data_IF_440113688396
#
_entry.id   IF_440113688396
#
_cell.length_a   1.000
_cell.length_b   1.000
_cell.length_c   1.000
_cell.angle_alpha   90.00
_cell.angle_beta   90.00
_cell.angle_gamma   90.00
#
_symmetry.space_group_name_H-M   'P 1'
#
loop_
_entity.id
_entity.type
_entity.pdbx_description
1 polymer ?
#
# COMPACT_ATOMS: atom_id res chain seq x y z
N UNK A 1 19.73 20.32 12.75
CA UNK A 1 19.54 19.64 11.17
C UNK A 1 19.91 17.92 11.75
N UNK A 2 18.91 17.24 11.80
CA UNK A 2 19.12 15.78 11.51
C UNK A 2 19.30 15.08 10.04
N UNK A 3 20.56 15.03 10.40
CA UNK A 3 21.04 14.45 8.44
C UNK A 3 20.00 13.19 8.46
N UNK A 4 18.96 13.46 7.43
CA UNK A 4 18.38 12.38 6.67
C UNK A 4 19.34 11.40 5.37
N UNK A 5 20.29 11.00 6.79
CA UNK A 5 21.16 10.36 5.25
C UNK A 5 20.41 9.08 5.08
N UNK A 6 19.36 9.33 4.30
CA UNK A 6 19.05 7.91 3.74
C UNK A 6 19.76 6.63 3.40
N UNK A 7 19.87 5.94 4.08
CA UNK A 7 20.54 4.23 3.75
C UNK A 7 19.72 3.42 3.42
N UNK A 8 19.96 3.82 1.59
CA UNK A 8 18.90 3.31 1.14
C UNK A 8 19.02 2.10 0.95
N UNK A 9 20.25 1.09 1.32
CA UNK A 9 20.67 -0.42 1.64
C UNK A 9 20.39 -1.23 3.27
N UNK A 10 20.24 0.06 4.05
CA UNK A 10 19.53 -0.47 5.38
C UNK A 10 18.33 -0.76 5.02
N UNK A 11 17.36 0.12 4.75
CA UNK A 11 15.68 0.02 4.45
C UNK A 11 15.68 -0.85 3.49
N UNK A 12 16.30 -1.27 1.72
CA UNK A 12 16.28 -2.86 1.30
C UNK A 12 16.65 -3.55 2.36
N UNK A 13 17.48 -3.87 2.74
CA UNK A 13 17.67 -5.23 4.27
C UNK A 13 16.52 -5.32 5.57
N UNK A 14 16.27 -3.93 5.88
CA UNK A 14 15.07 -4.26 6.37
C UNK A 14 13.45 -5.10 5.84
N UNK A 15 13.33 -4.45 4.60
CA UNK A 15 12.18 -4.98 3.67
C UNK A 15 12.67 -6.59 2.99
N UNK A 16 13.78 -6.83 3.38
CA UNK A 16 14.26 -8.32 3.09
C UNK A 16 13.85 -9.15 4.22
N UNK A 17 14.31 -8.36 5.29
CA UNK A 17 14.18 -9.42 6.81
C UNK A 17 12.86 -9.63 6.75
N UNK A 18 11.80 -8.66 6.82
CA UNK A 18 10.16 -8.79 6.80
C UNK A 18 9.34 -9.71 5.63
N UNK A 19 10.15 -9.70 4.55
CA UNK A 19 9.75 -10.49 3.84
C UNK A 19 10.62 -12.14 3.82
N UNK A 20 10.92 -12.23 4.09
CA UNK A 20 11.92 -13.44 4.57
C UNK A 20 11.05 -14.42 6.07
N UNK A 21 10.66 -13.15 7.11
CA UNK A 21 9.57 -13.24 8.40
C UNK A 21 8.56 -13.81 7.64
N UNK A 22 7.72 -13.15 6.85
CA UNK A 22 6.23 -13.46 6.12
C UNK A 22 6.42 -14.76 5.57
N UNK A 23 7.53 -14.93 4.59
CA UNK A 23 7.95 -16.50 3.98
C UNK A 23 7.79 -17.69 4.52
N UNK A 24 8.75 -17.34 5.98
CA UNK A 24 8.84 -18.36 6.89
C UNK A 24 7.44 -18.57 7.47
N UNK A 25 6.86 -17.41 7.95
CA UNK A 25 5.65 -17.68 8.68
C UNK A 25 4.41 -18.42 7.62
N UNK A 26 4.47 -18.59 6.91
CA UNK A 26 3.65 -18.52 5.77
C UNK A 26 3.86 -20.16 6.10
N UNK A 27 4.94 -20.52 5.46
CA UNK A 27 5.60 -22.20 5.12
C UNK A 27 5.40 -22.67 6.44
N UNK A 28 5.92 -22.16 7.14
CA UNK A 28 5.38 -23.02 8.64
C UNK A 28 4.21 -23.01 8.84
N UNK A 29 3.02 -22.73 8.95
CA UNK A 29 2.06 -22.26 8.86
C UNK A 29 1.10 -23.16 8.14
N UNK A 30 1.31 -23.25 6.55
CA UNK A 30 1.34 -24.46 5.90
C UNK A 30 1.32 -25.73 6.01
N UNK A 31 2.61 -25.97 6.36
CA UNK A 31 3.74 -27.46 6.76
C UNK A 31 2.18 -27.35 7.62
N UNK A 32 1.87 -27.13 8.91
CA UNK A 32 1.54 -27.33 10.08
C UNK A 32 -0.33 -27.70 9.91
N UNK A 33 -0.98 -27.20 8.90
CA UNK A 33 -1.88 -27.46 7.82
C UNK A 33 -2.14 -28.49 7.52
N UNK A 34 -0.89 -28.78 6.76
CA UNK A 34 -1.08 -29.99 5.99
C UNK A 34 -0.60 -31.09 6.80
N UNK A 35 0.43 -30.99 7.88
CA UNK A 35 0.85 -32.76 8.84
C UNK A 35 -0.56 -32.72 9.33
N UNK A 36 -1.66 -32.20 9.54
CA UNK A 36 -3.03 -32.79 10.16
C UNK A 36 -3.23 -34.35 9.59
N UNK A 37 -3.37 -34.36 8.08
CA UNK A 37 -3.45 -35.13 7.04
C UNK A 37 -2.64 -37.15 7.78
N UNK A 38 -1.33 -36.34 8.34
CA UNK A 38 -0.57 -37.81 8.54
C UNK A 38 -0.80 -37.92 10.53
N UNK A 39 -2.10 -37.76 10.60
CA UNK A 39 -2.21 -37.94 12.19
C UNK A 39 -3.81 -38.82 12.04
N UNK A 40 -3.47 -40.08 12.68
CA UNK A 40 -4.50 -41.15 12.84
C UNK A 40 -5.55 -40.32 14.35
N UNK A 41 -6.72 -40.32 13.96
CA UNK A 41 -7.52 -40.25 14.49
C UNK A 41 -8.45 -41.22 15.70
N UNK A 42 -7.68 -42.04 15.72
CA UNK A 42 -7.58 -43.41 16.61
C UNK A 42 -7.17 -42.58 18.14
N UNK A 43 -8.24 -43.22 19.19
CA UNK A 43 -8.09 -42.66 20.87
C UNK A 43 -7.01 -43.07 21.36
N UNK A 44 -6.26 -43.67 20.81
CA UNK A 44 -4.56 -44.11 21.82
C UNK A 44 -3.56 -43.04 20.92
N UNK A 45 -3.64 -42.43 19.54
CA UNK A 45 -2.58 -41.88 18.97
C UNK A 45 -2.99 -40.12 18.68
N UNK A 46 -4.19 -40.11 19.66
CA UNK A 46 -4.57 -38.52 19.95
C UNK A 46 -3.82 -37.48 20.45
N UNK A 47 -3.48 -38.69 21.68
CA UNK A 47 -2.41 -38.56 22.60
C UNK A 47 -0.89 -37.95 22.29
N UNK A 48 -0.43 -38.99 21.24
CA UNK A 48 0.54 -39.00 20.29
C UNK A 48 0.81 -38.42 19.92
N UNK A 49 -0.29 -37.63 18.91
CA UNK A 49 -0.05 -36.70 18.04
C UNK A 49 -0.85 -35.27 18.31
N UNK A 50 -1.49 -34.86 19.93
CA UNK A 50 -1.06 -33.80 20.49
C UNK A 50 -0.38 -32.28 19.89
N UNK A 51 0.83 -32.54 20.03
CA UNK A 51 1.51 -31.78 19.32
C UNK A 51 1.09 -31.47 17.85
N UNK A 52 0.84 -31.98 16.99
CA UNK A 52 0.58 -31.65 15.61
C UNK A 52 -1.02 -30.63 15.55
N UNK A 53 -1.61 -31.85 16.42
CA UNK A 53 -3.00 -30.85 16.48
C UNK A 53 -3.02 -29.43 17.20
N UNK A 54 -2.44 -29.40 17.90
CA UNK A 54 -2.08 -27.72 18.52
C UNK A 54 -1.63 -26.98 17.70
N UNK A 55 -0.55 -27.22 16.75
CA UNK A 55 0.01 -27.21 16.08
C UNK A 55 -0.65 -26.32 15.35
N UNK A 56 -1.70 -27.15 14.57
CA UNK A 56 -3.02 -26.72 13.35
C UNK A 56 -3.62 -25.80 13.82
N UNK A 57 -3.99 -25.76 15.58
CA UNK A 57 -4.95 -25.14 16.28
C UNK A 57 -4.68 -23.93 15.75
N UNK A 58 -3.55 -23.75 16.28
CA UNK A 58 -2.87 -22.48 16.23
C UNK A 58 -2.26 -22.15 15.15
N UNK A 59 -1.83 -22.55 14.34
CA UNK A 59 -1.63 -22.28 12.99
C UNK A 59 -2.91 -21.61 11.92
N UNK A 60 -3.86 -22.43 12.29
CA UNK A 60 -5.25 -21.44 11.91
C UNK A 60 -5.80 -20.53 12.75
N UNK A 61 -5.50 -20.45 13.67
CA UNK A 61 -6.01 -19.12 14.58
C UNK A 61 -4.71 -17.84 14.46
N UNK A 62 -3.35 -18.00 13.75
CA UNK A 62 -2.28 -17.07 13.11
C UNK A 62 -2.79 -16.44 11.97
N UNK A 63 -3.50 -17.65 11.13
CA UNK A 63 -4.33 -17.12 9.54
C UNK A 63 -5.23 -15.96 10.03
N UNK A 64 -6.25 -16.41 10.94
CA UNK A 64 -7.22 -15.50 11.33
C UNK A 64 -6.63 -14.16 11.62
N UNK A 65 -5.82 -14.23 12.32
CA UNK A 65 -4.67 -12.67 12.73
C UNK A 65 -3.90 -11.77 11.95
N UNK A 66 -3.35 -12.66 10.98
CA UNK A 66 -3.01 -12.43 9.78
C UNK A 66 -3.99 -11.62 8.49
N UNK A 67 -4.83 -12.21 8.15
CA UNK A 67 -5.37 -11.58 7.37
C UNK A 67 -6.41 -10.43 8.19
N UNK A 68 -6.79 -10.54 9.22
CA UNK A 68 -7.12 -9.46 9.96
C UNK A 68 -6.24 -7.99 9.67
N UNK A 69 -4.82 -8.54 10.34
CA UNK A 69 -4.05 -7.28 10.26
C UNK A 69 -3.55 -7.08 8.73
N UNK A 70 -3.60 -7.94 7.76
CA UNK A 70 -3.76 -7.44 6.00
C UNK A 70 -5.09 -6.31 6.13
N UNK A 71 -6.34 -6.70 6.42
CA UNK A 71 -7.49 -5.15 6.13
C UNK A 71 -7.38 -4.19 6.50
N UNK A 72 -6.53 -4.53 8.12
CA UNK A 72 -6.36 -3.36 8.85
C UNK A 72 -5.23 -2.34 8.03
N UNK A 73 -3.96 -3.44 7.71
CA UNK A 73 -3.33 -2.30 6.60
C UNK A 73 -3.89 -1.86 5.40
N UNK A 74 -4.56 -2.25 4.89
CA UNK A 74 -5.15 -1.93 3.76
C UNK A 74 -6.21 -0.82 3.93
N UNK A 75 -6.43 -0.62 4.71
CA UNK A 75 -7.60 0.48 5.64
C UNK A 75 -6.93 1.94 5.72
N UNK A 76 -5.37 1.58 6.31
CA UNK A 76 -4.44 2.71 6.72
C UNK A 76 -4.00 2.99 5.44
N UNK A 77 -3.42 2.08 4.03
CA UNK A 77 -3.12 2.59 2.61
C UNK A 77 -4.25 3.48 2.04
N UNK A 78 -5.40 3.25 2.67
CA UNK A 78 -6.64 4.19 2.03
C UNK A 78 -6.50 5.21 2.42
N UNK A 79 -5.78 5.52 4.08
CA UNK A 79 -6.22 6.64 4.44
C UNK A 79 -5.15 7.44 4.06
N UNK A 80 -3.88 6.86 3.76
CA UNK A 80 -2.90 7.45 3.06
C UNK A 80 -3.03 8.17 1.88
N UNK A 81 -3.77 7.50 0.89
CA UNK A 81 -4.07 7.62 -0.31
C UNK A 81 -4.74 8.88 -0.68
N UNK A 82 -5.57 8.69 0.32
CA UNK A 82 -6.85 10.50 0.27
C UNK A 82 -6.51 11.66 1.34
N UNK A 83 -5.36 11.18 1.82
CA UNK A 83 -4.22 12.12 2.32
C UNK A 83 -3.59 12.81 1.23
N UNK A 84 -2.62 11.76 0.45
CA UNK A 84 -2.11 12.69 -0.79
C UNK A 84 -2.76 12.83 -1.40
N UNK A 85 -3.83 12.20 -2.33
CA UNK A 85 -5.05 13.46 -3.15
C UNK A 85 -5.56 14.42 -2.35
N UNK A 86 -5.75 14.79 -1.04
CA UNK A 86 -5.70 16.46 -0.89
C UNK A 86 -4.88 17.03 -0.89
N UNK A 87 -3.67 16.59 -0.30
CA UNK A 87 -2.54 17.67 -0.37
C UNK A 87 -2.10 17.90 -2.17
N UNK A 88 -2.11 16.89 -3.18
CA UNK A 88 -2.36 17.17 -4.50
C UNK A 88 -3.96 17.90 -5.29
N UNK A 89 -4.44 18.28 -4.57
CA UNK A 89 -6.11 18.82 -5.00
C UNK A 89 -5.75 20.41 -4.98
N UNK A 90 -5.00 21.08 -4.02
CA UNK A 90 -4.72 22.15 -4.79
C UNK A 90 -3.57 22.96 -5.80
N UNK A 91 -2.70 21.82 -5.89
CA UNK A 91 -1.92 21.70 -6.79
C UNK A 91 -2.39 21.89 -8.12
N UNK A 92 -3.29 21.06 -8.22
CA UNK A 92 -4.55 20.71 -9.74
C UNK A 92 -5.06 21.55 -9.66
N UNK A 93 -6.12 22.18 -9.06
CA UNK A 93 -6.80 23.61 -9.28
C UNK A 93 -5.44 25.11 -9.49
N UNK A 94 -4.42 25.18 -8.65
CA UNK A 94 -2.90 25.93 -9.53
C UNK A 94 -2.89 25.91 -10.59
N UNK A 95 -2.48 24.87 -11.67
CA UNK A 95 -2.28 24.40 -13.02
C UNK A 95 -3.37 24.81 -13.43
N UNK A 96 -4.46 24.49 -13.15
CA UNK A 96 -6.06 24.89 -14.00
C UNK A 96 -6.30 26.31 -14.50
N UNK A 97 -5.98 27.03 -13.05
CA UNK A 97 -6.06 28.45 -12.56
C UNK A 97 -5.15 29.26 -13.35
N UNK A 98 -4.21 28.98 -13.95
CA UNK A 98 -2.73 29.44 -14.60
C UNK A 98 -3.26 28.92 -16.12
N UNK A 99 -3.27 28.05 -16.92
CA UNK A 99 -3.42 27.42 -17.94
C UNK A 99 -4.71 28.35 -18.20
N UNK A 100 -5.89 28.43 -17.85
CA UNK A 100 -6.92 29.62 -18.44
C UNK A 100 -6.67 31.25 -18.29
N UNK A 101 -5.82 31.86 -17.29
CA UNK A 101 -5.49 32.89 -17.18
C UNK A 101 -4.45 33.07 -18.07
N UNK A 102 -3.64 32.24 -18.65
CA UNK A 102 -2.55 32.53 -20.10
C UNK A 102 -3.61 32.43 -21.44
N UNK A 103 -4.34 31.33 -21.25
CA UNK A 103 -5.64 31.05 -22.05
C UNK A 103 -5.82 32.69 -22.62
N UNK A 104 -6.75 33.42 -21.73
CA UNK A 104 -7.05 34.14 -21.38
C UNK A 104 -6.79 35.45 -22.11
N UNK A 105 -5.51 35.51 -22.20
CA UNK A 105 -4.06 36.30 -22.10
C UNK A 105 -3.92 36.87 -23.42
N UNK A 106 -3.89 35.54 -24.04
CA UNK A 106 -3.29 35.49 -25.66
C UNK A 106 -4.86 35.40 -26.34
N UNK A 107 -5.87 35.57 -25.99
CA UNK A 107 -7.48 35.17 -26.43
C UNK A 107 -7.61 37.08 -26.57
N UNK A 108 -7.22 37.81 -25.68
CA UNK A 108 -7.49 39.16 -25.74
C UNK A 108 -6.48 40.23 -26.55
N UNK A 109 -5.06 39.46 -26.37
CA UNK A 109 -3.96 40.11 -27.68
C UNK A 109 -4.30 39.67 -29.11
N UNK A 110 -5.21 38.26 -29.36
CA UNK A 110 -5.38 38.51 -30.63
C UNK A 110 -6.63 39.18 -30.90
N UNK A 111 -7.79 39.54 -30.07
CA UNK A 111 -9.01 39.87 -30.62
C UNK A 111 -8.80 41.50 -30.71
N UNK A 112 -7.78 42.24 -30.24
CA UNK A 112 -7.20 43.49 -30.32
C UNK A 112 -5.94 44.19 -31.42
N UNK A 113 -5.92 43.18 -31.28
CA UNK A 113 -4.81 42.94 -33.13
C UNK A 113 -5.67 43.81 -34.15
N UNK A 114 -6.85 43.02 -34.45
CA UNK A 114 -7.03 43.59 -35.53
C UNK A 114 -8.16 44.70 -35.56
N UNK A 115 -8.97 45.11 -34.12
CA UNK A 115 -9.66 46.15 -34.35
C UNK A 115 -8.39 47.47 -33.92
N UNK A 116 -7.22 47.12 -33.53
CA UNK A 116 -6.27 48.29 -33.66
C UNK A 116 -6.01 48.90 -35.06
N UNK A 117 -5.78 47.52 -35.74
CA UNK A 117 -5.52 48.05 -37.09
C UNK A 117 -6.48 48.81 -38.35
N UNK A 118 -7.82 48.23 -37.87
CA UNK A 118 -9.24 49.01 -38.33
C UNK A 118 -9.02 50.69 -37.93
N UNK A 119 -8.79 50.77 -36.89
CA UNK A 119 -8.70 52.15 -36.42
C UNK A 119 -7.27 53.35 -36.69
N UNK A 120 -6.85 53.08 -37.45
CA UNK A 120 -5.71 53.34 -38.27
C UNK A 120 -5.36 54.18 -39.31
N UNK A 121 -6.67 53.23 -40.19
CA UNK A 121 -7.04 53.62 -41.81
C UNK A 121 -8.03 53.87 -41.40
#
# INVERSE_FOLDING_TARGET
>A
MHNFNFNISAFIDKINDYAIFIISFLKTTFNNIIAIKDVDFSFGNILNSSGIIISFVSSIFYILIFITFLVFIGSIFNIIKTIIKWILFPFKLLIIGLCKSIKNIIFIKIKIHPVALEALF
#
